data_IF_791439420938
#
_entry.id   IF_791439420938
#
_cell.length_a   1.000
_cell.length_b   1.000
_cell.length_c   1.000
_cell.angle_alpha   90.00
_cell.angle_beta   90.00
_cell.angle_gamma   90.00
#
_symmetry.space_group_name_H-M   'P 1'
#
loop_
_entity.id
_entity.type
_entity.pdbx_description
1 polymer ?
#
# COMPACT_ATOMS: atom_id res chain seq x y z
N UNK A 1 6.62 -2.33 -9.42
CA UNK A 1 6.59 -1.35 -8.34
C UNK A 1 6.86 -1.48 -6.68
N UNK A 2 7.96 -0.88 -6.20
CA UNK A 2 8.14 -0.82 -4.73
C UNK A 2 6.91 -0.55 -3.97
N UNK A 3 6.50 -1.61 -3.19
CA UNK A 3 5.58 -1.03 -1.82
C UNK A 3 6.62 0.20 -0.95
N UNK A 4 5.97 1.36 -1.03
CA UNK A 4 6.44 2.28 -0.12
C UNK A 4 5.67 2.37 1.24
N UNK A 5 6.03 2.75 2.44
CA UNK A 5 5.85 2.34 3.39
C UNK A 5 6.10 4.31 4.33
N UNK A 6 5.20 5.06 4.60
CA UNK A 6 5.90 6.50 5.08
C UNK A 6 6.27 6.91 3.78
N UNK A 7 5.83 6.74 2.76
CA UNK A 7 6.94 8.16 1.71
C UNK A 7 8.49 6.94 1.59
N UNK A 8 8.54 5.69 2.22
CA UNK A 8 9.92 4.49 2.18
C UNK A 8 9.84 3.79 1.12
N UNK A 9 10.40 2.85 0.36
CA UNK A 9 10.07 2.05 -0.03
C UNK A 9 10.03 0.64 1.39
N UNK A 10 9.11 -0.42 1.04
CA UNK A 10 9.65 -1.27 2.17
C UNK A 10 10.85 -2.21 2.93
N UNK A 11 11.40 -2.65 1.56
CA UNK A 11 12.79 -2.90 1.71
C UNK A 11 13.61 -1.99 2.56
N UNK A 12 13.85 -0.64 2.05
CA UNK A 12 14.78 0.23 3.00
C UNK A 12 14.12 0.00 4.04
N UNK A 13 12.70 0.74 4.41
CA UNK A 13 12.32 0.40 6.19
C UNK A 13 13.19 -0.88 6.99
N UNK A 14 12.66 -2.09 6.22
CA UNK A 14 13.16 -3.44 6.66
C UNK A 14 14.89 -3.28 6.98
N UNK A 15 15.74 -2.74 5.97
CA UNK A 15 16.81 -3.05 6.12
C UNK A 15 17.44 -1.66 7.53
N UNK A 16 16.55 -0.50 7.38
CA UNK A 16 16.73 0.50 8.59
C UNK A 16 16.60 -0.13 9.88
N UNK A 17 15.38 -1.12 10.34
CA UNK A 17 15.39 -1.82 11.40
C UNK A 17 16.27 -2.90 11.57
N UNK A 18 16.46 -3.52 10.17
CA UNK A 18 17.60 -4.62 10.51
C UNK A 18 19.11 -4.07 10.88
N UNK A 19 18.95 -3.47 10.06
CA UNK A 19 20.48 -2.70 10.09
C UNK A 19 20.94 -1.75 11.76
N UNK A 20 19.83 -1.55 12.80
CA UNK A 20 20.11 -0.76 13.83
C UNK A 20 20.68 -2.00 14.80
N UNK A 21 20.32 -3.15 14.18
CA UNK A 21 20.22 -4.49 15.55
C UNK A 21 21.41 -5.51 14.92
N UNK A 22 21.35 -5.38 13.84
CA UNK A 22 22.53 -6.66 13.49
C UNK A 22 23.73 -6.11 13.00
N UNK A 23 23.90 -4.36 12.63
CA UNK A 23 25.35 -3.90 12.56
C UNK A 23 25.74 -4.28 11.20
N UNK A 24 24.66 -4.19 9.90
CA UNK A 24 24.82 -4.47 8.68
C UNK A 24 26.18 -3.96 7.93
N UNK A 25 26.62 -4.85 7.74
CA UNK A 25 27.82 -3.99 6.51
C UNK A 25 28.12 -4.53 5.05
N UNK A 26 27.34 -5.86 4.66
CA UNK A 26 27.42 -6.19 3.36
C UNK A 26 26.04 -7.11 3.32
N UNK A 27 25.57 -6.70 1.82
CA UNK A 27 23.96 -7.29 1.55
C UNK A 27 24.58 -7.67 0.04
N UNK A 28 23.92 -9.10 -0.32
CA UNK A 28 24.15 -9.90 -1.76
C UNK A 28 22.79 -9.68 -2.21
N UNK A 29 23.02 -9.07 -3.31
CA UNK A 29 21.18 -9.05 -3.97
C UNK A 29 21.47 -9.69 -5.71
N UNK A 30 20.51 -10.57 -5.77
CA UNK A 30 20.39 -10.89 -7.24
C UNK A 30 20.88 -10.55 -8.28
N UNK A 31 21.70 -9.85 -9.23
CA UNK A 31 22.07 -9.21 -10.54
C UNK A 31 20.43 -9.11 -11.50
N UNK A 32 19.97 -9.67 -10.93
CA UNK A 32 18.23 -9.31 -12.01
C UNK A 32 17.55 -8.70 -11.11
N UNK A 33 17.78 -7.91 -9.71
CA UNK A 33 17.23 -7.00 -8.95
C UNK A 33 17.87 -5.80 -8.88
N UNK A 34 18.37 -5.38 -10.26
CA UNK A 34 18.98 -3.92 -10.23
C UNK A 34 18.24 -2.92 -9.49
N UNK A 35 16.83 -2.77 -9.40
CA UNK A 35 16.14 -1.67 -8.99
C UNK A 35 16.31 -1.71 -7.18
N UNK A 36 16.36 -3.05 -6.86
CA UNK A 36 16.52 -3.00 -5.72
C UNK A 36 17.55 -2.84 -4.95
N UNK A 37 18.63 -3.20 -5.90
CA UNK A 37 20.04 -2.84 -5.63
C UNK A 37 20.65 -1.60 -5.64
N UNK A 38 20.20 -0.68 -6.32
CA UNK A 38 20.32 1.25 -6.71
C UNK A 38 19.03 1.55 -5.05
N UNK A 39 18.26 1.00 -5.27
CA UNK A 39 17.38 1.59 -3.77
C UNK A 39 18.34 1.45 -2.40
N UNK A 40 18.95 0.39 -2.47
CA UNK A 40 20.02 -0.08 -1.04
C UNK A 40 20.90 1.21 -1.45
N UNK A 41 21.65 1.15 -2.40
CA UNK A 41 22.85 1.71 -2.32
C UNK A 41 22.40 3.32 -2.14
N UNK A 42 21.51 4.03 -2.47
CA UNK A 42 21.02 5.09 -2.45
C UNK A 42 20.74 5.43 -1.04
N UNK A 43 20.11 4.63 -0.05
CA UNK A 43 19.71 4.57 1.18
C UNK A 43 20.69 4.25 2.25
N UNK A 44 21.68 3.26 1.87
CA UNK A 44 22.88 2.92 2.86
C UNK A 44 24.39 2.79 1.95
N UNK A 45 24.86 4.37 1.82
CA UNK A 45 25.87 4.33 1.39
C UNK A 45 27.39 3.44 1.82
N UNK A 46 26.70 3.37 3.35
CA UNK A 46 28.04 2.62 4.51
C UNK A 46 27.95 1.19 3.92
N UNK A 47 26.78 0.83 3.60
CA UNK A 47 27.20 -0.97 3.33
C UNK A 47 27.42 -1.57 2.09
N UNK A 48 28.03 -2.20 2.21
CA UNK A 48 29.23 -2.72 0.78
C UNK A 48 27.71 -3.86 0.17
N UNK A 49 27.26 -3.42 -1.45
CA UNK A 49 26.30 -4.51 -1.61
C UNK A 49 27.34 -5.37 -3.08
N UNK A 50 26.76 -6.45 -3.10
CA UNK A 50 27.48 -7.74 -3.61
C UNK A 50 26.24 -8.08 -4.69
N UNK A 51 26.14 -8.54 -5.92
CA UNK A 51 25.52 -9.09 -7.42
C UNK A 51 25.97 -10.52 -7.33
N UNK A 52 25.38 -11.50 -7.25
CA UNK A 52 25.24 -12.83 -7.83
C UNK A 52 24.45 -13.06 -8.92
N UNK A 53 24.84 -13.75 -9.42
CA UNK A 53 24.16 -14.60 -10.85
C UNK A 53 23.72 -15.73 -9.99
N UNK A 54 22.09 -15.96 -10.13
CA UNK A 54 21.60 -17.02 -9.90
C UNK A 54 21.54 -18.25 -10.76
N UNK A 55 22.08 -18.14 -12.41
CA UNK A 55 22.36 -18.93 -12.91
C UNK A 55 23.48 -20.26 -12.51
N UNK A 56 24.56 -19.68 -12.07
CA UNK A 56 25.58 -20.18 -11.47
C UNK A 56 25.61 -21.29 -10.45
N UNK A 57 24.36 -20.76 -9.51
CA UNK A 57 24.31 -22.29 -8.54
C UNK A 57 22.94 -23.55 -8.67
N UNK A 58 23.01 -23.87 -10.00
CA UNK A 58 21.88 -25.01 -10.43
C UNK A 58 23.57 -26.18 -10.76
N UNK A 59 24.66 -25.92 -10.55
CA UNK A 59 25.29 -27.12 -10.74
C UNK A 59 25.80 -28.14 -9.67
N UNK A 60 25.42 -28.05 -8.57
CA UNK A 60 25.86 -28.86 -7.58
C UNK A 60 24.58 -29.77 -6.35
N UNK A 61 23.62 -29.82 -6.92
CA UNK A 61 23.15 -30.87 -6.59
C UNK A 61 21.90 -31.65 -7.57
N UNK A 62 22.45 -32.88 -7.96
CA UNK A 62 21.97 -34.22 -8.67
C UNK A 62 21.11 -34.65 -7.33
N UNK A 63 19.64 -34.54 -7.72
CA UNK A 63 18.87 -34.82 -7.49
C UNK A 63 17.62 -35.06 -8.72
N UNK A 64 17.44 -36.24 -8.89
CA UNK A 64 16.51 -36.60 -10.27
C UNK A 64 14.75 -36.87 -9.95
N UNK A 65 14.48 -36.05 -9.74
CA UNK A 65 12.93 -36.34 -9.94
C UNK A 65 12.35 -35.34 -10.60
N UNK A 66 11.35 -36.16 -11.16
CA UNK A 66 10.64 -35.54 -12.76
C UNK A 66 9.47 -34.30 -11.95
N UNK A 67 9.70 -33.19 -12.81
CA UNK A 67 9.03 -31.74 -12.39
C UNK A 67 7.72 -32.15 -12.89
N UNK A 68 6.45 -31.86 -12.27
CA UNK A 68 5.18 -31.14 -12.19
C UNK A 68 5.72 -29.64 -13.34
N UNK A 69 5.32 -29.39 -14.53
CA UNK A 69 5.09 -28.25 -15.15
C UNK A 69 3.92 -27.15 -14.87
N UNK A 70 4.20 -26.49 -13.58
CA UNK A 70 3.37 -25.78 -12.75
C UNK A 70 4.25 -24.42 -12.76
N UNK A 71 4.03 -23.11 -13.32
CA UNK A 71 4.67 -22.02 -12.94
C UNK A 71 5.21 -21.45 -11.81
N UNK A 72 6.31 -22.26 -11.65
CA UNK A 72 7.36 -21.76 -10.60
C UNK A 72 7.79 -20.61 -10.84
N UNK A 73 6.89 -19.46 -9.59
CA UNK A 73 7.20 -18.04 -9.17
C UNK A 73 9.15 -18.30 -8.83
N UNK A 74 10.23 -17.52 -9.67
CA UNK A 74 11.52 -17.64 -9.16
C UNK A 74 11.22 -16.59 -8.04
N UNK A 75 11.73 -17.86 -7.03
CA UNK A 75 12.57 -17.20 -5.40
C UNK A 75 13.67 -16.68 -5.50
N UNK A 76 13.88 -15.09 -5.27
CA UNK A 76 15.28 -14.70 -4.94
C UNK A 76 15.19 -14.65 -3.74
N UNK A 77 16.47 -14.24 -3.46
CA UNK A 77 17.13 -14.14 -1.84
C UNK A 77 18.01 -13.10 -1.80
N UNK A 78 17.83 -11.92 -0.72
CA UNK A 78 19.22 -11.29 -0.23
C UNK A 78 19.45 -11.20 0.84
N UNK A 79 20.57 -11.85 1.15
CA UNK A 79 21.84 -12.33 1.59
C UNK A 79 22.20 -11.04 2.65
N UNK A 80 21.74 -11.12 4.16
CA UNK A 80 22.70 -10.01 4.60
C UNK A 80 23.34 -9.94 5.36
N UNK A 81 24.62 -10.17 5.74
CA UNK A 81 25.76 -10.02 6.68
C UNK A 81 25.79 -9.00 7.91
N UNK A 82 25.71 -9.42 9.36
CA UNK A 82 26.36 -8.32 10.20
C UNK A 82 26.74 -9.51 11.43
N UNK A 83 26.26 -9.30 12.46
CA UNK A 83 26.78 -9.88 13.65
C UNK A 83 26.30 -11.04 14.46
N UNK A 84 25.26 -11.58 13.41
CA UNK A 84 24.77 -12.96 13.28
C UNK A 84 25.06 -13.32 11.90
N UNK A 85 25.40 -14.91 11.84
CA UNK A 85 25.44 -15.60 10.47
C UNK A 85 24.57 -15.60 9.73
N UNK A 86 24.29 -14.85 8.92
CA UNK A 86 23.99 -14.47 7.64
C UNK A 86 22.06 -14.47 7.88
N UNK A 87 21.31 -13.15 7.50
CA UNK A 87 19.82 -13.88 7.25
C UNK A 87 19.74 -13.53 5.89
N UNK A 88 18.55 -14.56 5.69
CA UNK A 88 18.30 -14.77 3.83
C UNK A 88 16.54 -14.47 4.00
N UNK A 89 16.63 -13.22 3.11
CA UNK A 89 15.45 -12.57 3.19
C UNK A 89 15.07 -12.93 1.80
N UNK A 90 13.80 -14.27 1.48
CA UNK A 90 13.14 -14.29 0.14
C UNK A 90 12.56 -12.80 -0.36
N UNK A 91 12.50 -12.39 -1.34
CA UNK A 91 12.45 -11.72 -2.63
C UNK A 91 11.15 -12.14 -3.08
N UNK A 92 10.77 -12.88 -3.20
CA UNK A 92 9.49 -13.67 -3.61
C UNK A 92 8.00 -13.68 -2.68
N UNK A 93 8.60 -13.27 -1.55
CA UNK A 93 7.30 -13.21 -0.14
C UNK A 93 7.93 -11.79 0.17
N UNK A 94 7.27 -10.48 0.45
CA UNK A 94 7.36 -9.61 1.23
C UNK A 94 7.15 -9.98 2.48
N UNK A 95 8.45 -9.25 3.85
CA UNK A 95 8.24 -9.15 4.64
C UNK A 95 7.95 -8.37 5.29
N UNK A 96 7.38 -8.00 6.63
CA UNK A 96 7.36 -7.21 7.12
C UNK A 96 8.29 -7.58 8.53
N UNK A 97 8.95 -6.54 8.95
CA UNK A 97 9.80 -6.62 10.39
C UNK A 97 9.40 -5.67 11.32
N UNK A 98 9.33 -5.82 12.70
CA UNK A 98 8.31 -4.97 13.17
C UNK A 98 9.74 -5.53 14.66
N UNK A 99 9.57 -4.60 15.63
CA UNK A 99 10.51 -4.39 16.49
C UNK A 99 9.33 -4.38 17.70
N UNK A 100 9.80 -5.50 18.89
CA UNK A 100 9.32 -5.64 19.77
C UNK A 100 10.64 -5.69 21.05
N UNK A 101 10.53 -5.16 22.09
CA UNK A 101 11.76 -4.52 23.05
C UNK A 101 13.32 -5.30 22.88
N UNK A 102 13.12 -6.44 22.22
CA UNK A 102 14.40 -7.19 22.57
C UNK A 102 14.44 -8.68 20.90
N UNK A 103 13.13 -8.12 20.08
CA UNK A 103 13.08 -9.07 19.12
C UNK A 103 12.89 -8.39 18.14
N UNK A 104 13.22 -9.23 16.58
CA UNK A 104 13.11 -8.83 15.60
C UNK A 104 11.49 -10.26 15.06
N UNK A 105 10.97 -9.58 14.82
CA UNK A 105 9.62 -10.38 14.53
C UNK A 105 9.42 -10.00 13.11
N UNK A 106 9.54 -11.77 11.98
CA UNK A 106 9.39 -11.39 10.90
C UNK A 106 7.84 -11.69 10.67
N UNK A 107 7.32 -11.17 10.03
CA UNK A 107 6.15 -11.38 9.21
C UNK A 107 5.60 -11.28 7.88
N UNK A 108 5.42 -12.49 7.30
CA UNK A 108 5.21 -13.23 5.77
C UNK A 108 4.39 -12.29 5.35
N UNK A 109 4.76 -11.27 4.10
CA UNK A 109 3.00 -11.22 3.74
C UNK A 109 2.63 -11.83 2.47
N UNK A 110 1.78 -12.59 2.65
CA UNK A 110 1.25 -13.65 1.82
C UNK A 110 0.12 -13.28 0.86
N UNK A 111 -0.68 -12.59 1.48
CA UNK A 111 -1.98 -11.63 0.15
C UNK A 111 -1.75 -10.86 0.70
N UNK A 112 -2.45 -9.63 -0.82
CA UNK A 112 -2.68 -8.29 -0.57
C UNK A 112 -2.88 -7.74 0.49
N UNK A 113 -4.13 -8.34 1.44
CA UNK A 113 -4.78 -7.65 2.35
C UNK A 113 -3.99 -7.94 3.35
N UNK A 114 -2.95 -8.85 3.92
CA UNK A 114 -1.84 -8.61 4.99
C UNK A 114 -0.94 -7.24 4.60
N UNK A 115 -0.66 -6.15 3.79
CA UNK A 115 -0.53 -4.88 3.69
C UNK A 115 -1.16 -4.41 3.91
N UNK A 116 -2.37 -4.45 4.34
CA UNK A 116 -3.63 -3.69 4.74
C UNK A 116 -3.27 -4.00 6.33
N UNK A 117 -3.30 -4.65 6.62
CA UNK A 117 -2.84 -4.59 8.25
C UNK A 117 -1.86 -4.11 8.62
N UNK A 118 -0.31 -4.57 8.07
CA UNK A 118 0.67 -3.67 8.35
C UNK A 118 0.74 -2.61 8.12
N UNK A 119 0.21 -1.61 7.17
CA UNK A 119 -0.17 -0.16 7.46
C UNK A 119 -0.67 0.55 8.37
N UNK A 120 -1.95 -0.42 8.76
CA UNK A 120 -2.32 -0.01 10.00
C UNK A 120 -1.14 -0.14 11.50
N UNK A 121 -0.61 -1.39 11.29
CA UNK A 121 0.06 -1.15 12.59
C UNK A 121 1.22 -0.44 12.29
N UNK A 122 1.96 0.10 11.26
CA UNK A 122 2.99 1.01 11.24
C UNK A 122 2.40 2.32 11.25
N UNK A 123 1.37 3.08 11.53
CA UNK A 123 0.59 4.02 11.37
C UNK A 123 0.57 4.04 13.33
N UNK A 124 0.03 2.94 13.75
CA UNK A 124 -0.36 3.31 15.37
C UNK A 124 0.82 3.21 16.11
N UNK A 125 2.33 2.08 15.57
CA UNK A 125 3.48 1.89 16.26
C UNK A 125 4.92 2.56 16.06
N UNK A 126 4.69 3.52 14.83
CA UNK A 126 5.54 3.97 14.36
C UNK A 126 5.74 5.52 13.91
N UNK A 127 4.56 6.16 13.76
CA UNK A 127 4.05 7.27 13.51
C UNK A 127 4.24 8.27 14.54
N UNK A 128 5.48 9.31 14.12
CA UNK A 128 5.52 10.63 15.23
C UNK A 128 5.04 11.72 14.32
N UNK A 129 4.24 12.65 15.44
CA UNK A 129 3.21 13.63 15.07
C UNK A 129 4.53 14.31 13.98
N UNK A 130 4.42 15.04 13.19
CA UNK A 130 5.02 16.09 12.69
C UNK A 130 4.11 16.86 11.41
N UNK A 131 3.83 18.02 11.52
CA UNK A 131 3.23 18.70 10.57
C UNK A 131 4.39 19.94 10.00
N UNK A 132 4.69 19.74 8.24
CA UNK A 132 5.77 20.23 7.77
C UNK A 132 4.99 21.94 7.84
N UNK A 133 6.00 22.86 8.03
CA UNK A 133 5.85 24.00 8.29
C UNK A 133 5.48 24.88 6.70
N UNK A 134 5.63 24.34 5.65
CA UNK A 134 5.35 24.37 4.73
C UNK A 134 3.73 23.64 4.07
N UNK A 135 3.15 23.31 5.09
CA UNK A 135 1.97 22.80 4.78
C UNK A 135 0.80 24.33 5.29
N UNK A 136 -0.21 24.32 4.22
CA UNK A 136 -1.20 24.95 4.61
C UNK A 136 -2.62 24.26 4.78
N UNK A 137 -2.68 24.61 6.33
CA UNK A 137 -4.25 24.00 6.89
C UNK A 137 -4.93 25.32 7.09
N UNK A 138 -6.56 25.25 6.58
CA UNK A 138 -7.38 26.28 6.47
C UNK A 138 -7.85 26.53 8.85
N UNK A 139 -7.90 27.58 9.18
CA UNK A 139 -8.08 27.66 10.52
C UNK A 139 -9.59 26.71 11.11
N UNK A 140 -10.07 26.50 9.92
CA UNK A 140 -11.37 25.82 10.20
C UNK A 140 -11.05 24.35 10.41
N UNK A 141 -9.75 23.60 9.81
CA UNK A 141 -9.53 22.28 9.82
C UNK A 141 -9.03 21.81 11.47
N UNK A 142 -9.76 20.47 11.72
CA UNK A 142 -9.69 20.03 12.93
C UNK A 142 -8.69 18.59 12.70
N UNK A 143 -7.82 18.76 13.30
CA UNK A 143 -7.17 18.00 13.50
C UNK A 143 -6.86 17.19 14.86
N UNK A 144 -7.34 15.79 14.75
CA UNK A 144 -7.41 14.98 16.31
C UNK A 144 -6.81 13.42 16.24
N UNK A 145 -5.70 13.41 16.90
CA UNK A 145 -4.60 12.32 17.09
C UNK A 145 -3.82 12.53 16.30
N UNK A 146 -2.48 11.84 16.34
CA UNK A 146 -1.18 12.18 15.81
C UNK A 146 -1.25 11.46 14.21
N UNK A 147 -0.50 13.34 13.56
CA UNK A 147 -0.41 13.16 12.16
C UNK A 147 0.92 13.55 11.79
N UNK A 148 1.59 12.61 10.43
CA UNK A 148 2.66 13.57 9.59
C UNK A 148 1.54 13.78 8.31
N UNK A 149 1.95 15.28 8.53
CA UNK A 149 1.36 16.21 7.34
C UNK A 149 2.97 16.84 6.59
N UNK A 150 3.11 15.83 5.24
CA UNK A 150 4.46 17.17 4.59
C UNK A 150 4.19 18.16 3.80
N UNK A 151 5.38 18.33 3.47
CA UNK A 151 5.11 19.65 2.74
C UNK A 151 4.48 20.01 1.52
N UNK A 152 3.97 20.81 1.25
CA UNK A 152 2.98 21.11 -0.09
C UNK A 152 1.56 20.82 0.10
N UNK A 153 1.35 20.34 1.27
CA UNK A 153 -0.03 19.91 1.61
C UNK A 153 -0.70 20.91 1.93
N UNK A 154 -2.31 20.87 1.11
CA UNK A 154 -3.05 21.88 1.65
C UNK A 154 -4.36 21.32 1.99
N UNK A 155 -4.56 21.27 2.94
CA UNK A 155 -6.26 20.93 3.94
C UNK A 155 -7.21 21.87 3.73
N UNK A 156 -7.70 22.12 3.37
CA UNK A 156 -9.11 23.27 3.25
C UNK A 156 -10.20 22.69 4.39
N UNK A 157 -11.29 23.89 4.20
CA UNK A 157 -12.44 24.17 5.15
C UNK A 157 -12.88 23.33 5.64
N UNK A 158 -12.92 23.05 7.04
CA UNK A 158 -13.88 22.25 7.64
C UNK A 158 -13.58 21.01 7.62
N UNK A 159 -12.36 20.58 6.86
CA UNK A 159 -11.88 19.55 6.69
C UNK A 159 -11.43 18.52 8.09
N UNK A 160 -11.68 17.00 8.82
CA UNK A 160 -11.82 16.32 9.81
C UNK A 160 -10.58 15.55 9.57
N UNK A 161 -9.20 15.63 10.02
CA UNK A 161 -8.00 14.88 10.06
C UNK A 161 -8.26 13.80 11.62
N UNK A 162 -8.49 12.81 11.54
CA UNK A 162 -8.37 11.53 12.31
C UNK A 162 -7.02 11.09 12.45
N UNK A 163 -5.55 11.30 13.15
CA UNK A 163 -5.09 10.27 13.61
C UNK A 163 -4.92 8.85 14.01
N UNK A 164 -4.61 7.53 13.70
CA UNK A 164 -2.86 8.17 12.81
C UNK A 164 -3.06 8.10 11.55
N UNK A 165 -2.51 8.85 11.10
CA UNK A 165 -2.64 9.56 9.60
C UNK A 165 -1.58 9.77 8.53
N UNK A 166 -0.96 9.47 7.33
CA UNK A 166 0.00 10.01 7.23
C UNK A 166 -0.41 11.02 5.98
N UNK A 167 0.07 11.85 5.31
CA UNK A 167 -0.32 12.88 4.62
C UNK A 167 0.53 13.19 3.91
N UNK A 168 0.85 12.28 2.22
CA UNK A 168 2.46 13.08 1.40
C UNK A 168 2.23 13.76 0.69
N UNK A 169 3.34 14.42 0.84
CA UNK A 169 4.13 15.52 -0.06
C UNK A 169 3.21 16.40 -0.93
N UNK A 170 2.97 17.41 -1.33
CA UNK A 170 2.08 17.73 -2.78
C UNK A 170 0.61 17.49 -2.40
N UNK A 171 -0.15 16.91 -1.46
CA UNK A 171 -1.53 16.21 -1.55
C UNK A 171 -2.67 17.51 -1.21
N UNK A 172 -3.50 17.27 -1.55
CA UNK A 172 -4.78 18.23 -1.35
C UNK A 172 -5.87 17.61 -0.71
N UNK A 173 -6.50 18.07 0.14
CA UNK A 173 -7.71 17.53 0.83
C UNK A 173 -8.65 18.47 0.82
N UNK A 174 -10.09 18.34 0.32
CA UNK A 174 -10.65 19.33 -0.37
C UNK A 174 -11.85 19.53 1.38
N UNK A 175 -12.50 20.81 1.08
CA UNK A 175 -13.25 20.99 2.10
C UNK A 175 -14.35 20.08 2.71
N UNK A 176 -14.78 20.04 4.20
CA UNK A 176 -16.01 18.80 4.66
C UNK A 176 -15.23 17.64 4.09
N UNK A 177 -14.14 17.34 4.34
CA UNK A 177 -13.48 15.69 4.00
C UNK A 177 -13.43 14.94 5.24
N UNK A 178 -13.58 13.63 5.63
CA UNK A 178 -13.16 13.10 6.43
C UNK A 178 -11.87 12.17 6.58
N UNK A 179 -10.46 11.89 6.80
CA UNK A 179 -9.66 11.15 6.19
C UNK A 179 -9.13 10.57 7.95
N UNK A 180 -9.45 9.08 7.94
CA UNK A 180 -9.07 8.63 9.25
C UNK A 180 -8.21 7.25 9.33
N UNK A 181 -7.29 7.51 10.11
CA UNK A 181 -6.16 6.59 10.00
C UNK A 181 -5.95 5.89 8.76
N UNK A 182 -5.60 6.58 7.94
CA UNK A 182 -5.45 6.69 6.30
C UNK A 182 -3.55 6.47 6.31
N UNK A 183 -2.73 6.32 5.01
CA UNK A 183 -1.72 6.55 4.55
C UNK A 183 -1.77 6.79 3.21
N UNK A 184 -1.79 8.32 2.97
CA UNK A 184 -2.22 8.78 1.50
C UNK A 184 -0.61 9.39 1.10
N UNK A 185 -0.30 8.32 -0.33
CA UNK A 185 0.99 8.83 -0.80
C UNK A 185 0.83 10.12 -1.41
N UNK A 186 2.09 10.62 -1.91
CA UNK A 186 2.47 11.94 -2.28
C UNK A 186 1.39 12.35 -3.63
N UNK A 187 1.15 13.61 -3.85
CA UNK A 187 0.27 14.34 -4.61
C UNK A 187 -1.42 13.55 -4.93
N UNK A 188 -1.83 13.00 -3.31
CA UNK A 188 -3.11 12.49 -3.91
C UNK A 188 -3.78 13.59 -3.48
N UNK A 189 -5.30 13.66 -4.32
CA UNK A 189 -5.96 14.78 -4.48
C UNK A 189 -7.41 14.25 -4.08
N UNK A 190 -7.77 14.60 -2.81
CA UNK A 190 -9.06 14.00 -1.87
C UNK A 190 -9.90 15.46 -2.31
N UNK A 191 -11.39 15.36 -3.26
CA UNK A 191 -11.78 16.83 -3.09
C UNK A 191 -13.04 16.89 -1.97
N UNK A 192 -13.93 17.22 -2.65
CA UNK A 192 -15.39 17.86 -1.25
C UNK A 192 -16.07 16.56 -0.86
N UNK A 193 -16.44 16.71 0.45
CA UNK A 193 -17.05 15.79 0.95
C UNK A 193 -16.81 13.96 0.76
N UNK A 194 -15.64 14.05 1.06
CA UNK A 194 -15.53 12.84 0.94
C UNK A 194 -15.06 11.83 2.13
N UNK A 195 -15.37 10.53 2.54
CA UNK A 195 -14.89 9.98 3.67
C UNK A 195 -13.84 9.11 3.02
N UNK A 196 -12.43 9.10 3.48
CA UNK A 196 -11.28 8.26 3.46
C UNK A 196 -10.66 7.93 5.06
N UNK A 197 -11.03 6.45 5.17
CA UNK A 197 -11.14 5.73 6.39
C UNK A 197 -9.83 4.08 6.00
N UNK A 198 -9.07 4.29 6.90
CA UNK A 198 -8.22 2.74 7.13
C UNK A 198 -7.97 2.49 5.62
N UNK A 199 -7.29 3.17 4.93
CA UNK A 199 -6.64 2.93 3.60
C UNK A 199 -5.69 3.57 3.59
N UNK A 200 -4.95 2.95 2.13
CA UNK A 200 -3.87 3.38 1.84
C UNK A 200 -3.65 3.50 0.04
N UNK A 201 -2.85 4.46 0.25
CA UNK A 201 -2.90 5.12 -1.33
C UNK A 201 -1.57 5.56 -1.86
N UNK A 202 -0.97 4.90 -3.08
CA UNK A 202 0.01 4.58 -3.48
C UNK A 202 0.80 6.21 -3.79
N UNK A 203 -0.26 6.86 -4.57
CA UNK A 203 -0.15 8.29 -4.69
C UNK A 203 -0.64 8.73 -6.08
N UNK A 204 -0.43 9.52 -6.55
CA UNK A 204 -1.25 10.58 -7.67
C UNK A 204 -2.43 10.36 -8.02
N UNK A 205 -3.63 9.77 -7.03
CA UNK A 205 -4.51 9.61 -6.97
C UNK A 205 -5.68 10.79 -7.22
N UNK A 206 -6.55 10.61 -7.63
CA UNK A 206 -7.65 11.70 -7.94
C UNK A 206 -8.99 11.32 -7.34
N UNK A 207 -9.73 11.48 -6.31
CA UNK A 207 -10.91 11.12 -5.75
C UNK A 207 -11.71 12.52 -5.65
N UNK A 208 -12.41 13.00 -6.73
CA UNK A 208 -13.33 14.60 -6.88
C UNK A 208 -13.83 14.55 -5.90
N UNK A 209 -15.37 14.41 -5.59
CA UNK A 209 -16.51 14.96 -4.76
C UNK A 209 -17.54 13.46 -4.26
N UNK A 210 -17.30 13.69 -2.86
CA UNK A 210 -18.63 12.89 -2.35
C UNK A 210 -18.75 11.27 -2.34
N UNK A 211 -17.29 11.19 -2.44
CA UNK A 211 -16.82 10.05 -2.44
C UNK A 211 -16.53 9.46 -0.78
N UNK A 212 -16.76 7.80 -0.79
CA UNK A 212 -16.59 6.47 0.18
C UNK A 212 -15.61 5.69 -0.08
N UNK A 213 -14.00 6.01 0.73
CA UNK A 213 -13.48 4.59 0.52
C UNK A 213 -12.44 4.58 1.68
N UNK A 214 -13.02 3.50 2.22
CA UNK A 214 -12.98 2.68 3.31
C UNK A 214 -12.30 1.17 3.48
N UNK A 215 -11.31 1.17 4.30
CA UNK A 215 -10.68 -0.54 4.11
C UNK A 215 -9.70 -0.71 3.13
N UNK A 216 -9.30 0.17 2.38
CA UNK A 216 -8.67 -0.37 1.05
C UNK A 216 -7.52 -0.11 -0.04
N UNK A 217 -6.75 -0.97 -0.28
CA UNK A 217 -5.69 -0.48 -1.15
C UNK A 217 -5.81 -0.53 -2.22
N UNK A 218 -5.27 1.23 -2.62
CA UNK A 218 -5.61 1.85 -3.69
C UNK A 218 -4.02 1.90 -4.46
N UNK A 219 -3.63 1.68 -5.12
CA UNK A 219 -2.45 1.70 -6.35
C UNK A 219 -1.92 3.16 -6.82
N UNK A 220 -1.15 3.59 -7.41
CA UNK A 220 -0.79 4.67 -7.94
C UNK A 220 -1.66 5.48 -9.40
N UNK A 221 -1.92 6.41 -9.10
CA UNK A 221 -2.34 7.19 -10.67
C UNK A 221 -3.96 6.34 -10.70
N UNK A 222 -4.60 6.54 -9.80
CA UNK A 222 -6.08 6.17 -9.71
C UNK A 222 -7.35 7.20 -9.49
N UNK A 223 -7.84 6.76 -10.62
CA UNK A 223 -8.79 8.39 -10.75
C UNK A 223 -10.83 7.63 -10.12
N UNK A 224 -11.21 8.11 -9.58
CA UNK A 224 -12.52 8.11 -9.53
C UNK A 224 -13.37 8.83 -9.30
N UNK A 225 -14.77 8.61 -10.28
CA UNK A 225 -15.58 9.21 -10.60
C UNK A 225 -16.63 9.76 -9.07
N UNK A 226 -16.93 10.88 -9.15
CA UNK A 226 -17.67 11.59 -8.28
C UNK A 226 -19.10 10.54 -8.06
N UNK A 227 -19.16 10.33 -6.52
CA UNK A 227 -20.08 9.85 -6.15
C UNK A 227 -20.05 8.33 -5.94
N UNK A 228 -18.74 7.88 -6.18
CA UNK A 228 -18.57 6.34 -6.21
C UNK A 228 -17.87 6.36 -4.88
N UNK A 229 -18.42 4.68 -4.44
CA UNK A 229 -17.88 3.99 -2.86
C UNK A 229 -17.30 2.87 -3.35
N UNK A 230 -16.06 3.09 -1.82
CA UNK A 230 -15.62 1.24 -2.34
C UNK A 230 -16.37 0.56 -0.74
N UNK A 231 -17.48 0.04 -0.87
CA UNK A 231 -18.00 -1.00 0.38
C UNK A 231 -16.94 -1.33 0.90
N UNK A 232 -17.37 -1.90 2.72
CA UNK A 232 -16.09 -2.45 3.32
C UNK A 232 -16.82 -3.67 4.24
N UNK A 233 -18.45 -3.96 3.90
CA UNK A 233 -18.95 -4.44 4.75
C UNK A 233 -20.17 -5.41 4.59
N UNK A 234 -20.21 -6.76 4.65
CA UNK A 234 -21.73 -7.58 3.72
C UNK A 234 -22.72 -7.36 4.74
N UNK A 235 -23.82 -7.29 4.12
CA UNK A 235 -25.14 -7.35 5.36
C UNK A 235 -25.22 -8.13 6.37
N UNK A 236 -25.08 -9.33 6.37
CA UNK A 236 -24.93 -10.33 7.48
C UNK A 236 -23.86 -10.48 8.46
N UNK A 237 -22.68 -9.19 8.07
CA UNK A 237 -21.76 -9.15 8.96
C UNK A 237 -20.51 -10.49 8.53
N UNK A 238 -20.81 -10.79 7.48
CA UNK A 238 -20.23 -12.05 7.10
C UNK A 238 -18.65 -11.89 6.91
N UNK A 239 -17.58 -13.12 6.87
CA UNK A 239 -16.17 -12.51 6.27
C UNK A 239 -16.35 -12.18 5.00
N UNK A 240 -15.58 -11.53 4.78
CA UNK A 240 -14.98 -10.85 3.47
C UNK A 240 -14.40 -11.66 2.54
N UNK A 241 -14.69 -12.75 1.36
CA UNK A 241 -14.36 -13.50 0.20
C UNK A 241 -13.45 -12.73 -0.53
N UNK A 242 -11.69 -13.13 -1.19
CA UNK A 242 -11.39 -12.64 -1.92
C UNK A 242 -11.30 -14.03 -2.87
N UNK A 243 -11.27 -13.64 -3.99
CA UNK A 243 -11.54 -14.10 -5.23
C UNK A 243 -9.96 -14.11 -6.19
N UNK A 244 -9.59 -15.31 -6.06
CA UNK A 244 -7.72 -15.00 -6.14
C UNK A 244 -7.94 -15.59 -7.86
N UNK A 245 -9.17 -16.16 -8.31
CA UNK A 245 -9.58 -17.06 -9.84
C UNK A 245 -10.72 -17.44 -9.81
N UNK A 246 -11.32 -17.22 -10.68
CA UNK A 246 -12.97 -17.50 -10.67
C UNK A 246 -13.15 -19.01 -10.18
N UNK A 247 -14.24 -19.04 -9.75
CA UNK A 247 -14.47 -19.93 -8.06
C UNK A 247 -13.40 -20.68 -7.47
N UNK A 248 -12.24 -19.85 -7.20
CA UNK A 248 -11.50 -20.15 -5.87
C UNK A 248 -11.57 -18.90 -5.07
N UNK A 249 -11.98 -18.85 -4.21
CA UNK A 249 -12.39 -17.62 -3.11
C UNK A 249 -11.39 -18.05 -2.08
N UNK A 250 -10.76 -17.11 -1.23
CA UNK A 250 -10.11 -17.41 0.10
C UNK A 250 -11.01 -16.24 1.15
N UNK A 251 -10.82 -17.00 2.16
CA UNK A 251 -11.60 -16.23 3.67
C UNK A 251 -9.97 -15.10 3.92
N UNK A 252 -10.93 -14.31 4.00
CA UNK A 252 -9.48 -13.35 4.78
C UNK A 252 -9.61 -13.31 5.82
N UNK A 253 -10.46 -13.64 6.38
CA UNK A 253 -10.30 -13.70 7.73
C UNK A 253 -11.01 -12.36 8.75
N UNK A 254 -11.63 -11.23 7.67
CA UNK A 254 -11.66 -9.98 8.02
C UNK A 254 -13.22 -9.70 8.00
N UNK A 255 -13.83 -9.07 8.55
CA UNK A 255 -15.35 -8.48 8.55
C UNK A 255 -15.49 -7.05 7.66
N UNK A 256 -14.57 -6.59 7.63
CA UNK A 256 -14.04 -5.18 7.17
C UNK A 256 -13.01 -5.01 6.16
N UNK A 257 -13.16 -5.01 5.01
CA UNK A 257 -12.21 -5.00 4.10
C UNK A 257 -13.06 -4.83 2.61
N UNK A 258 -13.01 -3.30 2.32
CA UNK A 258 -12.73 -2.86 0.36
C UNK A 258 -12.31 -3.27 -0.20
N UNK A 259 -11.49 -2.59 -1.15
CA UNK A 259 -10.70 -3.24 -2.01
C UNK A 259 -9.71 -3.25 -2.37
N UNK A 260 -8.90 -4.02 -2.93
CA UNK A 260 -7.61 -3.74 -4.33
C UNK A 260 -7.65 -3.22 -4.97
N UNK A 261 -7.03 -2.19 -6.04
CA UNK A 261 -7.59 -1.28 -6.66
C UNK A 261 -5.95 -1.16 -7.38
N UNK A 262 -5.61 -1.94 -8.64
CA UNK A 262 -4.28 -1.60 -9.41
C UNK A 262 -4.09 -0.28 -9.37
N UNK A 263 -2.50 0.00 -9.91
CA UNK A 263 -2.18 1.31 -10.59
C UNK A 263 -2.98 1.77 -12.13
N UNK A 264 -3.55 2.57 -11.67
CA UNK A 264 -3.95 3.46 -13.46
C UNK A 264 -5.12 3.55 -13.51
N UNK A 265 -5.95 2.84 -12.36
CA UNK A 265 -7.14 2.21 -12.70
C UNK A 265 -7.94 3.99 -13.09
N UNK A 266 -8.97 3.93 -13.96
CA UNK A 266 -10.30 4.92 -13.49
C UNK A 266 -11.23 4.09 -13.30
N UNK A 267 -12.28 4.72 -12.30
CA UNK A 267 -13.45 4.22 -11.83
C UNK A 267 -14.28 5.46 -12.46
N UNK A 268 -15.43 5.24 -12.85
CA UNK A 268 -16.01 6.59 -13.44
C UNK A 268 -17.75 6.60 -12.50
N UNK A 269 -17.85 7.40 -12.44
CA UNK A 269 -19.08 8.10 -11.16
C UNK A 269 -19.86 6.92 -11.27
N UNK A 270 -20.45 7.33 -9.86
CA UNK A 270 -21.57 6.27 -9.43
C UNK A 270 -21.70 5.14 -9.22
N UNK A 271 -20.31 4.52 -9.51
CA UNK A 271 -19.45 3.16 -9.29
C UNK A 271 -19.38 2.71 -7.82
N UNK A 272 -20.24 1.52 -7.49
CA UNK A 272 -19.69 0.99 -6.09
C UNK A 272 -19.18 -0.02 -6.48
N UNK A 273 -17.92 -0.16 -5.83
CA UNK A 273 -17.36 -1.59 -5.54
C UNK A 273 -17.41 -2.34 -4.27
N UNK A 274 -17.87 -3.49 -4.33
CA UNK A 274 -18.19 -3.98 -3.30
C UNK A 274 -17.00 -5.03 -2.13
N UNK A 275 -17.62 -5.44 -1.09
CA UNK A 275 -16.21 -5.75 -0.51
C UNK A 275 -15.52 -6.91 -0.82
N UNK A 276 -14.41 -6.77 -0.33
CA UNK A 276 -13.61 -8.21 -1.05
C UNK A 276 -12.79 -7.51 -2.75
N UNK A 277 -13.22 -6.92 -3.79
CA UNK A 277 -12.89 -6.79 -5.04
C UNK A 277 -11.48 -7.00 -5.19
N UNK A 278 -11.01 -7.35 -6.42
CA UNK A 278 -9.70 -6.96 -7.30
C UNK A 278 -9.51 -6.21 -8.07
N UNK A 279 -9.29 -5.42 -8.39
CA UNK A 279 -9.20 -4.25 -9.86
C UNK A 279 -7.93 -4.72 -10.03
N UNK A 280 -7.73 -5.09 -11.31
CA UNK A 280 -6.00 -5.05 -11.95
C UNK A 280 -5.82 -3.90 -12.00
N UNK A 281 -4.66 -3.74 -12.17
CA UNK A 281 -4.17 -2.55 -12.95
C UNK A 281 -4.68 -2.11 -14.45
N UNK A 282 -4.13 -0.60 -14.91
CA UNK A 282 -5.19 -0.25 -16.12
C UNK A 282 -6.27 -0.44 -16.56
N UNK A 283 -6.96 -0.98 -15.62
CA UNK A 283 -8.28 -1.06 -15.52
C UNK A 283 -9.56 0.08 -15.85
N UNK A 284 -10.37 0.02 -16.56
CA UNK A 284 -11.91 0.94 -16.55
C UNK A 284 -12.79 0.38 -16.25
N UNK A 285 -13.62 0.83 -15.08
CA UNK A 285 -14.87 0.70 -15.06
C UNK A 285 -15.77 0.97 -15.30
N UNK A 286 -16.72 1.17 -15.81
CA UNK A 286 -17.34 2.09 -16.63
C UNK A 286 -18.65 1.75 -15.86
N UNK A 287 -19.47 2.86 -15.33
CA UNK A 287 -20.71 2.73 -15.12
C UNK A 287 -21.79 2.69 -16.19
N UNK A 288 -22.87 1.90 -15.86
CA UNK A 288 -24.01 1.31 -16.76
C UNK A 288 -24.82 2.47 -16.70
N UNK A 289 -24.52 3.72 -17.62
CA UNK A 289 -25.78 5.02 -18.05
C UNK A 289 -27.25 4.25 -18.61
N UNK A 290 -28.42 4.90 -18.05
CA UNK A 290 -29.24 4.52 -19.35
C UNK A 290 -29.77 5.48 -19.01
N UNK A 291 -29.65 5.80 -20.33
CA UNK A 291 -30.12 7.53 -21.12
C UNK A 291 -32.17 7.40 -21.02
N UNK A 292 -32.36 7.85 -19.98
CA UNK A 292 -33.92 8.21 -20.04
C UNK A 292 -34.73 9.06 -21.32
N UNK A 293 -34.66 8.78 -21.87
CA UNK A 293 -35.50 9.61 -22.98
C UNK A 293 -36.28 10.18 -22.25
N UNK A 294 -36.42 11.90 -21.86
CA UNK A 294 -37.90 12.18 -21.69
C UNK A 294 -38.77 12.75 -23.19
N UNK A 295 -39.99 12.03 -23.16
CA UNK A 295 -40.90 12.77 -24.22
C UNK A 295 -41.45 13.33 -23.56
N UNK A 296 -41.19 14.46 -23.60
CA UNK A 296 -42.84 15.68 -23.76
C UNK A 296 -43.82 15.52 -24.74
N UNK A 297 -44.78 15.00 -23.91
CA UNK A 297 -46.03 15.16 -24.68
C UNK A 297 -46.55 16.44 -25.10
N UNK A 298 -46.61 16.92 -26.48
CA UNK A 298 -46.95 18.46 -26.99
C UNK A 298 -48.49 18.17 -26.63
#
# INVERSE_FOLDING_TARGET
>A
ASLKVLNQPLIVRNLGIVGKILNIHRIKVPSECSTVLRLIQDNFPAISVDEYDTHNTRNNTNDDTPTDTSTSARSFKISIQGNLDSLEIPLNSAVWYSQSEKNILVNPIVYPWDFHYIIRRILQEELTESISPNASLSKSTIIDGPCIIEDDVTIDDFTKIKGPTYIGKGSFIGMSSLIRNCMLGNETRIGFNCEVGRSYFAGHDKIPHQNVIVDSLIGENVWFGAFSAVDNILPQEERIMYEIAKGNAIDTGMDHFGAIIGNNCTISTSVIIKPGSHIQADTLIQALWKTYQISTKS
#
